data_IF_525517283097
#
_entry.id   IF_525517283097
#
_cell.length_a   1.000
_cell.length_b   1.000
_cell.length_c   1.000
_cell.angle_alpha   90.00
_cell.angle_beta   90.00
_cell.angle_gamma   90.00
#
_symmetry.space_group_name_H-M   'P 1'
#
loop_
_entity.id
_entity.type
_entity.pdbx_description
1 polymer ?
#
# COMPACT_ATOMS: atom_id res chain seq x y z
N UNK A 1 18.59 -0.59 8.43
CA UNK A 1 18.09 -1.77 9.58
C UNK A 1 18.16 -2.97 9.27
N UNK A 2 19.08 -4.06 10.15
CA UNK A 2 18.99 -5.23 9.52
C UNK A 2 16.78 -6.36 9.60
N UNK A 3 16.36 -5.17 10.52
CA UNK A 3 15.33 -6.18 10.71
C UNK A 3 14.31 -5.04 9.53
N UNK A 4 13.30 -5.64 9.19
CA UNK A 4 12.37 -5.41 8.62
C UNK A 4 10.91 -4.84 9.70
N UNK A 5 10.48 -3.80 9.37
CA UNK A 5 9.56 -3.01 9.90
C UNK A 5 8.23 -3.55 9.27
N UNK A 6 7.72 -3.93 7.90
CA UNK A 6 6.92 -4.76 6.87
C UNK A 6 6.27 -6.28 7.20
N UNK A 7 7.52 -6.88 7.98
CA UNK A 7 7.79 -8.42 7.70
C UNK A 7 7.84 -8.55 9.34
N UNK A 8 6.85 -9.57 9.85
CA UNK A 8 6.39 -10.37 11.18
C UNK A 8 7.13 -11.12 11.17
N UNK A 9 6.98 -11.86 10.16
CA UNK A 9 7.31 -13.64 10.16
C UNK A 9 8.60 -13.91 10.32
N UNK A 10 9.25 -14.28 11.05
CA UNK A 10 10.75 -14.93 11.47
C UNK A 10 11.01 -15.82 10.24
N UNK A 11 11.92 -15.95 9.54
CA UNK A 11 12.33 -17.20 8.29
C UNK A 11 12.25 -18.32 8.85
N UNK A 12 11.46 -19.38 9.06
CA UNK A 12 11.98 -20.98 8.81
C UNK A 12 12.95 -21.12 7.80
N UNK A 13 14.09 -21.59 8.20
CA UNK A 13 15.28 -22.00 7.26
C UNK A 13 14.92 -23.45 7.50
N UNK A 14 14.31 -24.14 6.71
CA UNK A 14 14.21 -25.66 6.20
C UNK A 14 15.02 -26.16 5.35
N UNK A 15 16.30 -26.16 5.38
CA UNK A 15 17.68 -26.38 5.06
C UNK A 15 17.30 -28.12 3.55
N UNK A 16 16.30 -28.52 3.83
CA UNK A 16 16.30 -29.94 3.70
C UNK A 16 16.08 -30.37 2.17
N UNK A 17 16.12 -29.22 1.14
CA UNK A 17 15.55 -29.55 -0.45
C UNK A 17 16.52 -28.51 -1.23
N UNK A 18 17.80 -28.54 -0.82
CA UNK A 18 19.33 -27.58 -1.58
C UNK A 18 19.68 -28.67 -2.89
N UNK A 19 19.67 -28.51 -3.82
CA UNK A 19 20.84 -29.27 -4.76
C UNK A 19 21.50 -27.67 -5.34
N UNK A 20 22.81 -28.37 -5.24
CA UNK A 20 23.17 -27.15 -6.23
C UNK A 20 24.39 -27.81 -7.51
N UNK A 21 24.81 -27.38 -8.52
CA UNK A 21 24.80 -27.77 -9.47
C UNK A 21 26.73 -26.55 -9.74
N UNK A 22 26.89 -27.48 -10.95
CA UNK A 22 28.32 -25.67 -11.35
C UNK A 22 27.29 -24.53 -12.15
N UNK A 23 25.97 -24.59 -11.85
CA UNK A 23 25.52 -22.88 -13.11
C UNK A 23 24.32 -22.67 -11.92
N UNK A 24 24.39 -23.34 -11.17
CA UNK A 24 22.66 -23.10 -10.46
C UNK A 24 22.51 -23.35 -9.02
N UNK A 25 22.00 -23.26 -8.05
CA UNK A 25 21.39 -23.25 -6.73
C UNK A 25 20.16 -23.53 -7.07
N UNK A 26 19.37 -24.33 -6.29
CA UNK A 26 17.84 -24.72 -6.67
C UNK A 26 17.53 -25.11 -5.41
N UNK A 27 16.59 -24.42 -4.55
CA UNK A 27 16.07 -24.64 -3.32
C UNK A 27 14.47 -25.00 -3.62
N UNK A 28 13.48 -25.76 -2.99
CA UNK A 28 12.38 -26.61 -2.80
C UNK A 28 12.04 -26.59 -1.86
N UNK A 29 10.50 -25.76 -1.81
CA UNK A 29 9.93 -26.05 -0.63
C UNK A 29 8.86 -26.63 -0.96
N UNK A 30 7.88 -26.88 0.40
CA UNK A 30 6.38 -27.18 -0.35
C UNK A 30 5.21 -26.99 -1.35
N UNK A 31 5.38 -25.53 -1.87
CA UNK A 31 4.65 -24.51 -2.55
C UNK A 31 5.42 -24.09 -3.93
N UNK A 32 6.97 -23.83 -3.32
CA UNK A 32 7.43 -23.07 -4.51
C UNK A 32 9.05 -23.67 -4.64
N UNK A 33 9.67 -23.39 -5.82
CA UNK A 33 11.27 -23.70 -6.25
C UNK A 33 11.38 -22.34 -6.94
N UNK A 34 12.62 -22.00 -5.89
CA UNK A 34 13.76 -20.81 -6.26
C UNK A 34 14.70 -21.97 -6.91
N UNK A 35 15.30 -20.93 -8.07
CA UNK A 35 16.12 -21.32 -9.19
C UNK A 35 17.01 -20.33 -8.92
N UNK A 36 18.52 -20.38 -8.70
CA UNK A 36 19.61 -19.22 -8.73
C UNK A 36 20.33 -19.64 -9.79
N UNK A 37 20.57 -19.07 -10.87
CA UNK A 37 21.26 -19.09 -11.72
C UNK A 37 22.41 -18.25 -11.41
N UNK A 38 23.64 -18.63 -11.45
CA UNK A 38 24.74 -18.13 -11.16
C UNK A 38 25.38 -17.15 -12.11
N UNK A 39 25.57 -17.93 -13.54
CA UNK A 39 25.97 -16.51 -14.79
C UNK A 39 25.14 -16.89 -15.88
N UNK A 40 24.61 -16.26 -16.67
CA UNK A 40 24.61 -14.54 -15.93
C UNK A 40 23.69 -14.54 -14.81
N UNK A 41 23.72 -13.97 -13.92
CA UNK A 41 22.91 -14.08 -12.48
C UNK A 41 21.63 -13.77 -12.64
N UNK A 42 20.45 -14.83 -12.10
CA UNK A 42 19.19 -14.55 -12.42
C UNK A 42 18.49 -15.43 -11.59
N UNK A 43 17.34 -15.07 -10.90
CA UNK A 43 16.64 -15.99 -9.75
C UNK A 43 15.30 -16.47 -10.61
N UNK A 44 14.69 -17.13 -10.68
CA UNK A 44 13.37 -17.74 -11.19
C UNK A 44 12.38 -18.45 -10.19
N UNK A 45 11.21 -18.34 -9.85
CA UNK A 45 10.49 -18.85 -8.86
C UNK A 45 9.72 -19.52 -9.96
N UNK A 46 9.72 -20.43 -10.00
CA UNK A 46 8.83 -22.11 -10.57
C UNK A 46 7.53 -22.93 -9.23
N UNK A 47 6.54 -23.01 -9.71
CA UNK A 47 5.83 -24.01 -9.30
C UNK A 47 6.27 -25.74 -9.32
N UNK A 48 5.29 -26.17 -8.37
CA UNK A 48 5.69 -27.95 -8.49
C UNK A 48 5.66 -28.72 -9.67
N UNK A 49 5.47 -27.93 -10.67
CA UNK A 49 5.32 -28.77 -12.00
C UNK A 49 6.33 -27.64 -13.15
N UNK A 50 7.53 -27.37 -12.01
CA UNK A 50 8.47 -26.87 -12.94
C UNK A 50 8.16 -25.92 -14.04
N UNK A 51 6.78 -25.15 -13.90
CA UNK A 51 6.68 -24.04 -14.42
C UNK A 51 6.91 -22.44 -14.10
N UNK A 52 7.80 -22.03 -14.97
CA UNK A 52 8.00 -20.37 -14.37
C UNK A 52 6.65 -19.92 -13.62
N UNK A 53 7.12 -19.16 -12.65
CA UNK A 53 6.00 -17.91 -12.28
C UNK A 53 6.26 -16.69 -12.60
N UNK A 54 7.69 -16.64 -11.94
CA UNK A 54 8.43 -14.98 -11.75
C UNK A 54 9.87 -15.45 -12.03
N UNK A 55 10.24 -14.65 -12.88
CA UNK A 55 11.88 -14.68 -13.12
C UNK A 55 12.63 -12.93 -12.87
N UNK A 56 13.42 -12.82 -12.29
CA UNK A 56 14.10 -11.40 -12.56
C UNK A 56 14.86 -11.29 -13.91
N UNK A 57 15.08 -10.37 -14.63
CA UNK A 57 15.62 -10.19 -15.77
C UNK A 57 17.17 -9.95 -15.05
N UNK A 58 17.69 -9.52 -14.05
CA UNK A 58 19.26 -9.23 -13.77
C UNK A 58 18.88 -9.00 -12.21
N UNK A 59 20.04 -9.25 -11.35
CA UNK A 59 19.87 -8.65 -10.00
C UNK A 59 19.58 -7.07 -10.04
N UNK A 60 20.21 -6.24 -8.77
CA UNK A 60 20.09 -5.17 -8.77
C UNK A 60 20.61 -4.13 -9.63
N UNK A 61 20.50 -3.77 -10.35
CA UNK A 61 21.29 -2.28 -11.36
C UNK A 61 20.92 -1.16 -10.83
N UNK A 62 21.93 -0.15 -10.91
CA UNK A 62 22.47 1.04 -11.13
C UNK A 62 21.45 1.73 -11.92
N UNK A 63 20.98 3.08 -12.16
CA UNK A 63 20.64 3.38 -13.14
C UNK A 63 20.87 5.32 -12.83
N UNK A 64 21.19 6.16 -13.67
CA UNK A 64 21.54 7.42 -13.08
C UNK A 64 19.98 8.24 -12.49
N UNK A 65 20.19 8.96 -11.92
CA UNK A 65 19.02 9.26 -10.85
C UNK A 65 18.30 10.22 -12.15
N UNK A 66 16.63 9.78 -12.17
CA UNK A 66 15.87 10.90 -12.93
C UNK A 66 15.01 12.06 -11.36
N UNK A 67 14.62 13.08 -11.32
CA UNK A 67 14.87 13.91 -10.77
C UNK A 67 12.80 13.34 -10.36
N UNK A 68 12.64 13.32 -9.45
CA UNK A 68 10.77 12.70 -8.63
C UNK A 68 10.12 13.78 -9.29
N UNK A 69 9.49 14.10 -9.86
CA UNK A 69 9.21 15.01 -10.29
C UNK A 69 7.67 15.85 -9.34
N UNK A 70 7.29 14.74 -8.32
CA UNK A 70 5.95 15.20 -7.90
C UNK A 70 6.75 15.34 -6.02
N UNK A 71 8.15 14.81 -5.56
CA UNK A 71 8.54 15.20 -4.32
C UNK A 71 9.14 16.82 -4.06
N UNK A 72 8.23 16.95 -3.20
CA UNK A 72 8.81 18.92 -2.99
C UNK A 72 9.77 18.59 -1.75
N UNK A 73 10.90 18.87 -1.79
CA UNK A 73 12.18 19.29 -1.81
C UNK A 73 13.02 18.62 -2.78
N UNK A 74 14.38 18.98 -1.92
CA UNK A 74 16.31 18.67 -2.63
C UNK A 74 16.32 17.58 -2.14
N UNK A 75 15.83 16.21 -2.61
CA UNK A 75 16.23 14.92 -2.74
C UNK A 75 17.33 14.68 -3.95
N UNK A 76 18.44 15.13 -3.64
CA UNK A 76 19.41 14.91 -4.51
C UNK A 76 19.98 13.64 -3.93
N UNK A 77 20.11 12.88 -5.46
CA UNK A 77 20.72 11.15 -5.32
C UNK A 77 21.33 11.01 -6.80
N UNK A 78 22.73 10.48 -7.10
CA UNK A 78 23.20 10.10 -7.51
C UNK A 78 22.94 9.10 -8.65
N UNK A 79 22.45 8.38 -7.94
CA UNK A 79 21.29 6.96 -8.71
C UNK A 79 20.49 6.28 -8.11
N UNK A 80 19.80 5.70 -8.91
CA UNK A 80 18.51 4.81 -8.00
C UNK A 80 19.07 3.61 -8.50
N UNK A 81 18.41 2.62 -8.17
CA UNK A 81 18.44 1.10 -7.84
C UNK A 81 17.04 0.75 -8.25
N UNK A 82 17.54 -0.66 -9.09
CA UNK A 82 15.91 -1.34 -10.12
C UNK A 82 16.23 -2.91 -10.48
N UNK A 83 15.38 -2.92 -9.88
CA UNK A 83 14.85 -4.26 -10.14
C UNK A 83 14.03 -4.56 -11.28
N UNK A 84 13.84 -5.52 -11.65
CA UNK A 84 13.20 -5.72 -13.11
C UNK A 84 13.28 -7.27 -13.38
N UNK A 85 11.83 -8.14 -13.39
CA UNK A 85 10.88 -9.17 -13.53
C UNK A 85 10.10 -8.96 -14.59
N UNK A 86 10.39 -10.74 -15.62
CA UNK A 86 9.55 -10.60 -16.57
C UNK A 86 8.53 -10.90 -16.13
N UNK A 87 7.26 -10.40 -16.78
CA UNK A 87 5.60 -11.10 -16.65
C UNK A 87 5.22 -11.43 -18.20
N UNK A 88 4.10 -12.24 -17.87
CA UNK A 88 3.53 -12.77 -18.90
C UNK A 88 2.67 -11.40 -19.66
N UNK A 89 2.48 -11.78 -20.79
CA UNK A 89 1.86 -10.79 -21.78
C UNK A 89 0.26 -11.07 -21.63
N UNK A 90 -0.57 -11.33 -21.09
CA UNK A 90 -2.08 -12.22 -20.39
C UNK A 90 -2.00 -11.99 -18.74
N UNK A 91 -0.98 -11.31 -18.51
CA UNK A 91 -1.04 -11.00 -16.51
C UNK A 91 -1.81 -9.71 -16.66
N UNK A 92 -2.52 -9.74 -15.61
CA UNK A 92 -3.29 -8.50 -15.06
C UNK A 92 -3.01 -8.19 -13.47
N UNK A 93 -2.11 -6.96 -13.21
CA UNK A 93 -1.45 -7.10 -12.10
C UNK A 93 -2.47 -5.34 -10.93
N UNK A 94 -2.09 -5.91 -9.95
CA UNK A 94 -2.94 -5.40 -8.82
C UNK A 94 -1.85 -4.85 -7.58
N UNK A 95 -2.45 -3.33 -7.26
CA UNK A 95 -1.75 -3.28 -5.97
C UNK A 95 -1.25 -1.85 -5.82
N UNK A 96 0.22 -1.84 -5.74
CA UNK A 96 0.48 -0.23 -5.31
C UNK A 96 -0.16 0.95 -4.52
N UNK A 97 -1.09 0.43 -3.37
CA UNK A 97 -1.79 0.93 -2.53
C UNK A 97 -2.67 2.10 -3.20
N UNK A 98 -3.27 2.43 -2.53
CA UNK A 98 -4.54 4.05 -2.76
C UNK A 98 -4.21 4.50 -4.08
N UNK A 99 -5.14 4.63 -5.30
CA UNK A 99 -4.87 4.92 -6.67
C UNK A 99 -6.20 5.56 -6.97
N UNK A 100 -6.56 6.58 -7.99
CA UNK A 100 -7.12 6.78 -8.28
C UNK A 100 -7.26 6.43 -10.37
N UNK A 101 -7.01 4.78 -10.08
CA UNK A 101 -6.93 4.05 -11.14
C UNK A 101 -7.86 3.04 -11.25
N UNK A 102 -8.12 2.08 -12.76
CA UNK A 102 -9.12 1.24 -12.37
C UNK A 102 -8.47 0.05 -11.73
N UNK A 103 -8.58 -1.13 -11.08
CA UNK A 103 -7.88 -2.36 -10.44
C UNK A 103 -7.18 -2.64 -11.15
N UNK A 104 -7.35 -3.41 -12.48
CA UNK A 104 -5.81 -3.51 -13.16
C UNK A 104 -5.19 -2.46 -13.20
N UNK A 105 -3.85 -2.69 -12.61
CA UNK A 105 -2.92 -1.26 -12.67
C UNK A 105 -1.88 -1.78 -13.86
N UNK A 106 -1.86 -2.65 -14.76
CA UNK A 106 -0.66 -2.62 -16.05
C UNK A 106 -0.74 -1.70 -16.72
N UNK A 107 0.72 -1.37 -17.00
CA UNK A 107 0.57 0.27 -17.96
C UNK A 107 0.81 1.53 -17.64
N UNK A 108 0.67 1.13 -15.92
CA UNK A 108 1.09 2.74 -15.52
C UNK A 108 2.24 2.16 -14.63
N UNK A 109 2.72 3.28 -14.42
CA UNK A 109 4.17 4.28 -13.53
C UNK A 109 3.60 4.52 -12.12
N UNK A 110 3.66 3.60 -10.79
CA UNK A 110 2.94 3.98 -9.56
C UNK A 110 4.16 4.73 -8.88
N UNK A 111 3.84 6.04 -8.46
CA UNK A 111 4.87 6.34 -7.41
C UNK A 111 4.82 5.93 -6.36
N UNK A 112 5.93 5.58 -5.52
CA UNK A 112 5.96 4.86 -3.82
C UNK A 112 6.41 6.23 -3.24
N UNK A 113 5.69 6.99 -2.94
CA UNK A 113 5.63 8.29 -1.90
C UNK A 113 4.30 8.79 -1.23
N UNK A 114 4.35 8.45 -0.06
CA UNK A 114 2.78 8.87 0.82
C UNK A 114 2.98 10.78 1.08
N UNK A 115 1.54 10.71 0.78
CA UNK A 115 1.32 12.37 0.34
C UNK A 115 -0.05 12.79 0.74
N UNK A 116 -0.50 13.37 1.83
CA UNK A 116 -1.57 14.05 1.44
C UNK A 116 -1.97 14.85 0.19
N UNK A 117 -3.26 14.26 -0.44
CA UNK A 117 -3.79 15.42 -1.56
C UNK A 117 -4.54 15.17 -1.74
N UNK A 118 -5.18 16.89 -1.53
CA UNK A 118 -6.54 17.37 -1.21
C UNK A 118 -6.73 17.07 -2.65
N UNK A 119 -8.17 17.11 -3.11
CA UNK A 119 -8.80 17.19 -4.61
C UNK A 119 -8.13 16.96 -5.54
N UNK A 120 -8.16 15.52 -5.13
CA UNK A 120 -7.74 14.27 -6.35
C UNK A 120 -8.29 14.20 -7.44
N UNK A 121 -7.92 13.56 -8.59
CA UNK A 121 -9.20 13.30 -9.64
C UNK A 121 -8.92 12.08 -10.43
N UNK A 122 -9.30 12.08 -11.23
CA UNK A 122 -8.96 10.51 -11.98
C UNK A 122 -7.74 10.68 -12.40
N UNK A 123 -6.78 9.65 -12.38
CA UNK A 123 -5.39 9.58 -12.71
C UNK A 123 -4.32 10.41 -12.08
N UNK A 124 -4.79 10.67 -10.88
CA UNK A 124 -3.76 11.58 -9.65
C UNK A 124 -2.97 10.46 -9.32
N UNK A 125 -1.30 10.83 -9.63
CA UNK A 125 -0.29 9.98 -9.52
C UNK A 125 0.06 9.91 -8.11
N UNK A 126 -0.10 10.27 -7.00
CA UNK A 126 -0.17 10.50 -5.79
C UNK A 126 -1.33 10.48 -5.03
N UNK A 127 -1.83 9.52 -4.25
CA UNK A 127 -2.85 9.73 -2.87
C UNK A 127 -2.29 9.25 -1.60
N UNK A 128 -3.16 9.43 -0.44
CA UNK A 128 -2.91 9.31 0.84
C UNK A 128 -1.39 8.47 1.42
N UNK A 129 -1.55 7.12 0.82
CA UNK A 129 -0.74 6.29 0.86
C UNK A 129 -0.61 5.28 -0.35
N UNK A 130 0.69 4.64 -0.39
CA UNK A 130 1.49 3.46 -1.31
C UNK A 130 1.50 2.24 -0.48
N UNK A 131 1.62 1.43 -1.49
CA UNK A 131 2.30 -0.09 -0.70
C UNK A 131 3.20 -0.61 -1.84
N UNK A 132 3.92 -0.96 -1.38
CA UNK A 132 4.84 -1.38 -2.20
C UNK A 132 4.81 -3.00 -2.79
N UNK A 133 3.49 -3.21 -3.03
CA UNK A 133 3.31 -4.72 -3.14
C UNK A 133 2.32 -4.82 -4.86
N UNK A 134 2.84 -5.80 -5.03
CA UNK A 134 2.20 -5.71 -7.06
C UNK A 134 1.83 -7.47 -6.52
N UNK A 135 0.43 -7.70 -6.96
CA UNK A 135 -0.60 -8.78 -6.85
C UNK A 135 -0.21 -9.72 -8.75
N UNK A 136 -0.26 -10.52 -8.98
CA UNK A 136 -0.61 -10.99 -9.77
C UNK A 136 -2.12 -12.19 -10.62
N UNK A 137 -2.76 -11.67 -11.59
CA UNK A 137 -3.69 -12.35 -11.92
C UNK A 137 -3.15 -14.45 -11.87
N UNK A 138 -2.10 -14.19 -12.19
CA UNK A 138 -0.93 -15.50 -12.16
C UNK A 138 -1.15 -16.01 -10.45
N UNK A 139 -1.74 -15.69 -9.53
CA UNK A 139 -2.12 -15.52 -7.87
C UNK A 139 -0.29 -16.35 -7.30
N UNK A 140 0.02 -14.94 -8.00
CA UNK A 140 1.94 -14.42 -6.74
C UNK A 140 1.13 -13.25 -6.53
N UNK A 141 2.51 -12.37 -5.90
CA UNK A 141 2.83 -11.49 -5.00
C UNK A 141 4.03 -11.24 -5.25
N UNK A 142 4.38 -9.96 -5.22
CA UNK A 142 5.74 -9.54 -5.28
C UNK A 142 5.32 -8.27 -4.11
N UNK A 143 6.04 -8.54 -2.78
CA UNK A 143 6.06 -7.43 -1.78
C UNK A 143 7.63 -6.86 -1.41
N UNK A 144 8.06 -5.78 -2.15
CA UNK A 144 9.23 -4.99 -2.12
C UNK A 144 9.65 -4.68 -0.51
N UNK A 145 10.07 -5.26 0.46
CA UNK A 145 10.57 -4.80 2.05
C UNK A 145 11.49 -3.40 1.75
N UNK A 146 10.80 -2.29 1.75
CA UNK A 146 11.48 -1.19 1.58
C UNK A 146 10.69 -0.20 1.91
N UNK A 147 10.77 1.28 2.35
CA UNK A 147 10.01 2.36 3.14
C UNK A 147 10.88 3.57 2.30
N UNK A 148 11.90 2.98 1.16
CA UNK A 148 12.58 4.20 0.79
C UNK A 148 11.47 5.10 -0.26
N UNK A 149 11.55 6.21 -0.78
CA UNK A 149 10.80 6.31 -2.11
C UNK A 149 11.29 6.39 -3.37
N UNK A 150 10.59 5.56 -4.35
CA UNK A 150 10.43 5.00 -5.34
C UNK A 150 9.64 4.84 -6.61
N UNK A 151 9.52 3.94 -7.33
CA UNK A 151 8.54 3.30 -8.28
C UNK A 151 8.24 2.09 -8.28
N UNK A 152 6.95 1.81 -8.40
CA UNK A 152 6.63 1.05 -9.53
C UNK A 152 5.77 0.89 -10.60
N UNK A 153 6.95 0.22 -11.75
CA UNK A 153 6.33 0.13 -13.06
C UNK A 153 5.66 -1.20 -13.52
N UNK A 154 4.80 -0.77 -13.83
CA UNK A 154 4.28 -1.87 -14.22
C UNK A 154 3.94 -2.64 -15.74
N UNK A 155 4.49 -2.66 -15.75
CA UNK A 155 4.51 -2.31 -17.80
C UNK A 155 4.23 -1.40 -18.23
N UNK A 156 4.51 -0.07 -17.62
CA UNK A 156 4.38 1.24 -18.63
C UNK A 156 4.86 1.26 -20.26
N UNK A 157 5.74 0.56 -20.55
CA UNK A 157 6.76 0.36 -21.95
C UNK A 157 6.22 -0.46 -22.18
N UNK A 158 4.70 -1.29 -21.93
CA UNK A 158 4.52 -2.69 -22.74
C UNK A 158 5.20 -3.47 -23.31
N UNK A 159 6.69 -3.83 -22.67
CA UNK A 159 7.66 -4.82 -23.22
C UNK A 159 7.63 -5.94 -22.03
N UNK A 160 6.40 -6.05 -21.05
CA UNK A 160 6.12 -7.42 -20.19
C UNK A 160 7.07 -7.23 -18.83
N UNK A 161 7.67 -6.13 -18.25
CA UNK A 161 8.26 -5.52 -17.37
C UNK A 161 7.75 -5.15 -16.20
N UNK A 162 7.68 -5.83 -15.25
CA UNK A 162 7.69 -5.31 -13.94
C UNK A 162 9.05 -4.81 -13.45
N UNK A 163 9.03 -3.40 -13.20
CA UNK A 163 10.35 -2.81 -12.25
C UNK A 163 10.09 -1.89 -10.97
N UNK A 164 10.83 -2.41 -10.25
CA UNK A 164 10.67 -1.60 -9.26
C UNK A 164 11.96 -0.53 -8.78
N UNK A 165 11.90 0.27 -8.51
CA UNK A 165 13.41 1.64 -8.54
C UNK A 165 13.00 2.11 -7.12
N UNK A 166 13.95 2.77 -6.52
CA UNK A 166 14.37 3.17 -5.35
C UNK A 166 15.59 4.07 -5.03
N UNK A 167 15.98 4.92 -4.57
CA UNK A 167 16.66 5.56 -4.00
C UNK A 167 17.60 5.38 -2.88
N UNK A 168 16.82 4.31 -2.17
CA UNK A 168 17.91 4.05 -1.05
C UNK A 168 17.58 2.45 -0.44
N UNK A 169 17.67 2.30 0.95
CA UNK A 169 16.90 1.29 1.66
C UNK A 169 17.28 -0.26 1.45
N UNK A 170 16.82 -1.20 1.69
CA UNK A 170 17.09 -2.57 1.98
C UNK A 170 16.47 -2.96 0.16
N UNK A 171 17.24 -3.74 0.14
CA UNK A 171 17.32 -4.47 -1.55
C UNK A 171 16.86 -5.85 -1.05
N UNK A 172 15.68 -6.17 -0.12
CA UNK A 172 14.78 -7.30 0.27
C UNK A 172 13.49 -7.14 -0.32
N UNK A 173 13.11 -8.62 -1.14
CA UNK A 173 11.65 -8.56 -0.99
C UNK A 173 11.30 -10.17 -1.07
N UNK A 174 10.04 -9.68 -1.02
CA UNK A 174 9.34 -11.29 -1.04
C UNK A 174 8.52 -11.73 -2.12
N UNK A 175 8.80 -13.06 -2.77
CA UNK A 175 7.47 -13.89 -3.67
C UNK A 175 7.03 -14.24 -3.14
N UNK A 176 5.29 -14.43 -2.47
CA UNK A 176 4.34 -15.01 -2.25
C UNK A 176 3.60 -15.78 -2.95
N UNK A 177 2.84 -16.88 -3.00
CA UNK A 177 2.27 -17.43 -4.07
C UNK A 177 0.67 -17.76 -3.08
N UNK A 178 -0.61 -17.85 -3.56
CA UNK A 178 -1.27 -18.99 -3.39
C UNK A 178 -1.97 -19.82 -4.48
N UNK A 179 -2.91 -20.95 -4.12
CA UNK A 179 -4.19 -21.67 -4.72
C UNK A 179 -5.04 -20.74 -5.32
N UNK A 180 -5.27 -20.08 -4.58
CA UNK A 180 -6.95 -18.91 -4.82
C UNK A 180 -6.47 -17.34 -4.68
N UNK A 181 -7.67 -16.39 -4.48
CA UNK A 181 -7.39 -15.10 -4.23
C UNK A 181 -6.80 -14.85 -2.49
N UNK A 182 -7.81 -15.57 -2.13
CA UNK A 182 -8.01 -16.12 -0.71
C UNK A 182 -6.86 -16.70 0.27
N UNK A 183 -5.88 -17.86 -0.43
CA UNK A 183 -4.79 -18.04 -0.07
C UNK A 183 -3.75 -17.12 -0.39
N UNK A 184 -3.66 -16.90 -1.40
CA UNK A 184 -2.75 -15.54 -1.55
C UNK A 184 -2.89 -14.33 -0.68
N UNK A 185 -3.32 -13.63 -0.12
CA UNK A 185 -3.74 -12.90 0.66
C UNK A 185 -3.86 -13.23 1.84
N UNK A 186 -4.14 -14.34 2.30
CA UNK A 186 -3.59 -15.05 3.52
C UNK A 186 -2.23 -15.46 3.71
N UNK A 187 -1.94 -15.96 3.30
CA UNK A 187 -0.05 -15.80 2.46
C UNK A 187 0.97 -14.10 2.88
N UNK A 188 0.50 -13.47 2.09
CA UNK A 188 0.50 -11.98 2.79
C UNK A 188 0.20 -11.35 4.18
N UNK A 189 -0.92 -11.71 4.33
CA UNK A 189 -1.35 -11.73 6.03
C UNK A 189 -0.71 -12.10 6.90
N UNK A 190 -0.21 -13.54 6.76
CA UNK A 190 0.59 -14.46 7.53
C UNK A 190 1.80 -13.54 7.89
N UNK A 191 2.39 -13.17 6.37
CA UNK A 191 3.98 -12.29 5.94
C UNK A 191 3.73 -11.01 6.90
N UNK A 192 2.67 -10.56 6.86
CA UNK A 192 2.80 -8.52 7.59
C UNK A 192 2.13 -8.34 8.48
N UNK A 193 1.68 -9.72 9.17
CA UNK A 193 0.18 -9.32 10.32
C UNK A 193 -1.00 -9.18 9.90
N UNK A 194 -1.80 -9.49 10.72
CA UNK A 194 -3.21 -9.65 10.22
C UNK A 194 -4.07 -7.81 10.72
N UNK A 195 -5.08 -7.58 9.91
CA UNK A 195 -5.52 -6.61 10.74
C UNK A 195 -6.96 -6.82 12.10
N UNK A 196 -6.76 -6.60 12.76
CA UNK A 196 -7.93 -6.42 13.86
C UNK A 196 -9.44 -6.19 13.17
N UNK A 197 -10.17 -6.78 13.77
CA UNK A 197 -11.51 -6.64 13.41
C UNK A 197 -12.00 -5.58 13.74
N UNK A 198 -12.33 -4.50 13.21
CA UNK A 198 -13.13 -2.94 14.04
C UNK A 198 -14.46 -3.58 14.34
N UNK A 199 -15.00 -2.66 15.28
CA UNK A 199 -16.22 -2.82 15.82
C UNK A 199 -17.35 -2.67 14.50
N UNK A 200 -18.71 -3.26 14.21
CA UNK A 200 -19.54 -3.46 13.09
C UNK A 200 -19.90 -1.77 12.44
N UNK A 201 -20.22 -0.95 13.79
CA UNK A 201 -19.79 0.59 13.18
C UNK A 201 -19.31 1.49 12.19
N UNK A 202 -18.12 0.99 12.17
CA UNK A 202 -17.21 1.48 12.06
C UNK A 202 -16.99 0.95 10.43
N UNK A 203 -17.83 -0.01 9.82
CA UNK A 203 -18.41 -0.16 8.45
C UNK A 203 -20.07 0.70 8.24
N UNK A 204 -20.00 1.50 8.60
CA UNK A 204 -21.28 2.18 8.72
C UNK A 204 -21.32 3.42 7.78
N UNK A 205 -22.29 4.53 7.94
CA UNK A 205 -22.23 5.58 7.05
C UNK A 205 -21.50 6.59 8.35
N UNK A 206 -20.83 7.24 8.02
CA UNK A 206 -19.84 8.28 8.64
C UNK A 206 -20.17 9.76 7.74
N UNK A 207 -20.90 10.83 8.30
CA UNK A 207 -21.36 11.86 7.82
C UNK A 207 -20.17 13.07 8.33
N UNK A 208 -19.71 13.20 7.30
CA UNK A 208 -18.53 14.26 7.25
C UNK A 208 -18.10 15.36 6.33
N UNK A 209 -17.97 16.29 6.91
CA UNK A 209 -17.96 17.81 5.61
C UNK A 209 -16.15 18.51 6.50
N UNK A 210 -16.18 19.48 5.46
CA UNK A 210 -15.28 20.54 6.21
C UNK A 210 -15.50 21.20 7.00
N UNK A 211 -16.07 20.71 8.15
CA UNK A 211 -16.26 21.28 9.63
C UNK A 211 -17.60 21.49 9.43
N UNK A 212 -18.20 21.14 11.20
CA UNK A 212 -19.24 21.57 11.25
C UNK A 212 -18.93 22.96 12.39
N UNK A 213 -19.68 23.93 12.14
CA UNK A 213 -19.87 25.60 12.80
C UNK A 213 -20.26 25.32 14.39
N UNK A 214 -20.80 24.71 14.42
CA UNK A 214 -21.66 24.75 15.66
C UNK A 214 -22.46 23.67 16.41
N UNK A 215 -22.66 23.60 17.69
CA UNK A 215 -22.88 22.12 18.20
C UNK A 215 -24.65 22.47 17.68
N UNK A 216 -25.09 23.14 17.72
CA UNK A 216 -26.61 23.73 16.74
C UNK A 216 -26.21 22.97 15.96
N UNK A 217 -25.68 22.87 14.65
CA UNK A 217 -25.40 22.56 13.30
C UNK A 217 -25.27 20.89 13.29
N UNK A 218 -24.40 20.34 14.50
CA UNK A 218 -23.91 19.28 14.48
C UNK A 218 -25.54 18.33 14.85
N UNK A 219 -26.38 18.38 16.01
CA UNK A 219 -27.50 18.43 16.62
C UNK A 219 -28.49 18.02 15.10
N UNK A 220 -28.98 19.06 14.43
CA UNK A 220 -29.47 19.93 13.61
C UNK A 220 -29.14 18.53 12.64
N UNK A 221 -27.81 18.18 12.10
CA UNK A 221 -27.36 17.60 10.58
C UNK A 221 -28.30 15.90 11.44
N UNK A 222 -27.86 15.55 12.20
CA UNK A 222 -27.85 14.21 13.07
C UNK A 222 -29.84 13.89 13.13
N UNK A 223 -30.28 15.27 13.32
CA UNK A 223 -31.75 15.26 13.84
C UNK A 223 -32.42 14.80 11.99
N UNK A 224 -32.19 15.78 11.14
CA UNK A 224 -32.48 15.37 9.85
C UNK A 224 -32.17 13.60 9.46
N UNK A 225 -31.24 13.51 9.43
CA UNK A 225 -30.83 11.93 9.06
C UNK A 225 -31.82 11.15 9.99
N UNK A 226 -32.33 11.23 10.92
CA UNK A 226 -32.68 10.49 11.94
C UNK A 226 -34.75 10.93 11.05
N UNK A 227 -34.84 11.84 10.97
CA UNK A 227 -36.40 12.44 10.19
C UNK A 227 -36.71 12.11 8.80
N UNK A 228 -35.37 11.83 8.08
CA UNK A 228 -35.09 10.72 6.68
C UNK A 228 -34.90 9.67 6.56
N UNK A 229 -35.21 9.19 7.93
CA UNK A 229 -34.42 7.34 8.05
C UNK A 229 -33.49 7.38 7.76
N UNK A 230 -32.27 7.97 7.35
CA UNK A 230 -31.28 7.34 6.78
C UNK A 230 -30.47 6.85 8.10
N UNK A 231 -29.42 5.77 7.98
CA UNK A 231 -28.62 5.29 8.71
C UNK A 231 -27.44 5.93 8.87
N UNK A 232 -27.15 6.47 10.15
CA UNK A 232 -25.46 7.10 10.25
C UNK A 232 -25.29 6.65 11.74
N UNK A 233 -23.96 6.30 11.32
CA UNK A 233 -23.21 5.49 12.53
C UNK A 233 -22.13 6.77 13.05
N UNK A 234 -21.48 7.55 12.24
CA UNK A 234 -20.92 8.45 13.22
C UNK A 234 -20.43 9.60 12.48
N UNK A 235 -20.48 10.80 13.39
CA UNK A 235 -20.18 12.31 12.67
C UNK A 235 -18.86 12.56 12.88
N UNK A 236 -18.09 13.18 12.07
CA UNK A 236 -17.11 13.67 12.22
C UNK A 236 -16.94 14.93 11.77
N UNK A 237 -16.53 15.95 12.94
CA UNK A 237 -16.52 17.66 12.94
C UNK A 237 -15.40 18.02 11.83
N UNK A 238 -14.16 17.65 11.99
CA UNK A 238 -13.12 18.03 11.30
C UNK A 238 -12.84 19.14 11.72
N UNK A 239 -12.78 20.49 10.91
CA UNK A 239 -12.55 21.95 11.32
C UNK A 239 -13.70 22.37 12.48
N UNK A 240 -13.52 23.67 13.05
CA UNK A 240 -14.06 24.64 13.64
C UNK A 240 -14.56 24.19 15.19
N UNK A 241 -14.37 23.15 15.58
CA UNK A 241 -14.82 22.77 17.18
C UNK A 241 -14.10 23.35 18.30
N UNK A 242 -12.58 24.08 17.48
CA UNK A 242 -11.93 23.86 18.40
C UNK A 242 -11.42 25.97 17.96
N UNK A 243 -12.32 26.49 17.11
CA UNK A 243 -12.58 27.97 17.09
C UNK A 243 -12.94 28.27 15.60
N UNK A 244 -13.50 29.80 15.70
CA UNK A 244 -14.15 29.99 14.63
C UNK A 244 -13.57 30.39 13.43
N UNK A 245 -12.06 29.81 12.90
CA UNK A 245 -11.25 30.08 12.22
C UNK A 245 -10.51 29.01 11.97
N UNK A 246 -10.12 28.59 11.55
CA UNK A 246 -8.47 27.82 11.07
C UNK A 246 -7.49 27.99 11.20
N UNK A 247 -7.12 29.17 11.14
CA UNK A 247 -5.69 30.45 11.29
C UNK A 247 -5.27 30.43 12.34
N UNK A 248 -4.54 30.21 13.18
CA UNK A 248 -4.39 30.39 14.09
C UNK A 248 -4.51 29.63 15.56
N UNK A 249 -5.88 28.80 15.46
CA UNK A 249 -6.25 27.61 16.28
C UNK A 249 -6.58 26.05 15.96
N UNK A 250 -6.51 26.27 14.17
CA UNK A 250 -5.78 24.45 14.05
C UNK A 250 -4.75 23.86 15.08
N UNK A 251 -4.99 22.85 15.57
CA UNK A 251 -4.56 22.09 16.70
C UNK A 251 -4.66 22.27 17.87
N UNK A 252 -5.18 23.39 18.42
CA UNK A 252 -5.75 23.36 19.92
C UNK A 252 -7.13 22.54 20.04
N UNK A 253 -6.61 21.58 21.07
CA UNK A 253 -7.32 20.41 21.50
C UNK A 253 -8.54 21.23 22.37
N UNK A 254 -9.32 22.11 22.49
CA UNK A 254 -9.82 22.90 23.10
C UNK A 254 -11.24 23.06 22.55
N UNK A 255 -12.73 23.00 23.07
CA UNK A 255 -14.02 23.05 22.49
C UNK A 255 -13.75 24.87 22.23
N UNK A 256 -14.24 25.70 21.53
CA UNK A 256 -14.88 26.35 21.53
C UNK A 256 -15.85 26.29 22.22
N UNK A 257 -16.41 27.06 23.21
CA UNK A 257 -17.54 27.24 23.94
C UNK A 257 -18.47 28.09 23.87
N UNK A 258 -18.09 29.10 22.53
CA UNK A 258 -19.00 29.68 22.33
C UNK A 258 -19.85 29.21 21.17
N UNK A 259 -19.40 28.42 20.38
CA UNK A 259 -19.97 27.80 19.43
C UNK A 259 -20.40 26.03 19.68
N UNK A 260 -19.58 25.39 20.91
CA UNK A 260 -20.07 24.36 21.16
C UNK A 260 -20.08 24.29 23.06
N UNK A 261 -21.09 24.85 23.38
CA UNK A 261 -21.49 25.42 24.85
C UNK A 261 -21.15 24.43 25.70
N UNK A 262 -21.62 23.19 25.49
CA UNK A 262 -22.18 21.52 26.16
C UNK A 262 -21.62 20.51 25.12
N UNK A 263 -19.87 20.67 24.67
CA UNK A 263 -19.88 19.34 24.20
C UNK A 263 -20.19 18.06 24.56
N UNK A 264 -20.12 17.94 26.09
CA UNK A 264 -20.18 16.47 26.64
C UNK A 264 -21.37 16.04 26.72
N UNK A 265 -22.84 17.01 26.59
CA UNK A 265 -23.44 17.00 26.47
C UNK A 265 -24.28 16.16 25.29
N UNK A 266 -23.95 17.39 24.09
CA UNK A 266 -24.16 16.67 23.09
C UNK A 266 -23.26 15.38 22.15
N UNK A 267 -22.05 14.72 22.56
CA UNK A 267 -21.23 13.45 22.51
C UNK A 267 -22.65 12.74 23.70
N UNK A 268 -22.90 12.57 24.67
CA UNK A 268 -24.18 11.92 25.35
C UNK A 268 -24.73 11.63 24.45
N UNK A 269 -25.54 12.43 24.26
CA UNK A 269 -26.98 13.17 23.54
C UNK A 269 -26.64 12.09 21.82
N UNK A 270 -26.15 11.94 21.43
CA UNK A 270 -25.46 11.26 19.98
C UNK A 270 -24.78 10.05 20.54
N UNK A 271 -24.78 9.54 21.42
CA UNK A 271 -24.31 8.18 21.77
C UNK A 271 -25.83 7.29 22.55
N UNK A 272 -26.86 7.79 22.65
CA UNK A 272 -28.15 7.46 23.53
C UNK A 272 -28.63 6.75 22.62
#
# INVERSE_FOLDING_TARGET
>A
SDKSDMVILEPNYTSKNILESENSIRYSSNNIIVEVIKSPFQIKYLDKKNNVILSEKSGYIKRKHIPLENVKGNITVDSTEVLQFNISSDETLYGGGARALGMNRRGNKLALYNRAHYGYETRAELMNFCIPLVLSSKLYAVHFDNTAIGYLDLDSKKDNTLEYETISGRKTYQVIIGDSWEDLVKNYTDLTGKQPLPPRWAFGNFSSRFGYRSQEQVEKTIKRFEDDKIPVDAIILDLYWFGKTIQGTMGNLEWDKDTFPNPDKMIADLNA
#
